data_IF_407743828124
#
_entry.id   IF_407743828124
#
_cell.length_a   1.000
_cell.length_b   1.000
_cell.length_c   1.000
_cell.angle_alpha   90.00
_cell.angle_beta   90.00
_cell.angle_gamma   90.00
#
_symmetry.space_group_name_H-M   'P 1'
#
loop_
_entity.id
_entity.type
_entity.pdbx_description
1 polymer ?
#
# COMPACT_ATOMS: atom_id res chain seq x y z
N UNK A 1 13.89 -6.58 8.97
CA UNK A 1 14.33 -7.68 9.16
C UNK A 1 13.73 -9.30 9.28
N UNK A 2 12.50 -9.07 10.42
CA UNK A 2 11.35 -10.18 10.52
C UNK A 2 10.60 -10.14 9.45
N UNK A 3 10.23 -9.11 8.40
CA UNK A 3 9.32 -9.16 7.72
C UNK A 3 9.62 -10.35 6.41
N UNK A 4 11.23 -9.48 5.95
CA UNK A 4 12.35 -9.87 4.81
C UNK A 4 12.81 -11.80 5.51
N UNK A 5 12.80 -12.21 6.61
CA UNK A 5 12.96 -13.27 7.12
C UNK A 5 11.72 -14.31 7.13
N UNK A 6 10.75 -13.87 6.86
CA UNK A 6 9.01 -14.60 6.60
C UNK A 6 8.76 -14.95 4.89
N UNK A 7 9.25 -13.64 4.53
CA UNK A 7 9.08 -13.63 2.66
C UNK A 7 10.37 -13.62 2.15
N UNK A 8 11.35 -14.36 2.04
CA UNK A 8 12.45 -14.28 0.96
C UNK A 8 12.32 -13.19 -0.33
N UNK A 9 12.58 -12.34 -0.47
CA UNK A 9 12.46 -10.72 -1.47
C UNK A 9 11.94 -9.86 -1.22
N UNK A 10 10.91 -9.44 -0.07
CA UNK A 10 10.55 -8.34 0.51
C UNK A 10 11.86 -7.37 0.72
N UNK A 11 13.32 -7.91 1.02
CA UNK A 11 14.29 -7.11 1.52
C UNK A 11 14.42 -6.22 -0.11
N UNK A 12 14.43 -6.90 -1.46
CA UNK A 12 14.86 -5.82 -2.20
C UNK A 12 13.32 -4.97 -2.75
N UNK A 13 12.14 -5.57 -2.48
CA UNK A 13 11.00 -4.39 -2.18
C UNK A 13 11.58 -3.00 -1.53
N UNK A 14 11.37 -3.27 0.16
CA UNK A 14 11.37 -2.44 1.08
C UNK A 14 12.75 -1.61 0.72
N UNK A 15 14.08 -2.06 0.27
CA UNK A 15 15.09 -1.19 -0.27
C UNK A 15 14.77 -0.26 -1.65
N UNK A 16 13.59 -0.68 -2.64
CA UNK A 16 13.42 -0.04 -4.08
C UNK A 16 12.32 0.62 -3.54
N UNK A 17 11.40 0.48 -2.35
CA UNK A 17 9.92 1.78 -1.94
C UNK A 17 10.84 2.66 -1.01
N UNK A 18 12.01 2.45 -0.23
CA UNK A 18 12.45 3.43 1.04
C UNK A 18 13.44 3.86 0.44
N UNK A 19 13.61 3.35 -0.72
CA UNK A 19 14.75 4.27 -1.44
C UNK A 19 14.14 5.13 -2.77
N UNK A 20 14.82 6.58 -2.70
CA UNK A 20 15.09 7.62 -3.71
C UNK A 20 15.18 7.23 -5.14
N UNK A 21 15.27 5.97 -5.77
CA UNK A 21 16.26 5.71 -6.69
C UNK A 21 14.71 5.03 -8.20
N UNK A 22 13.57 4.48 -7.07
CA UNK A 22 12.68 4.11 -8.15
C UNK A 22 11.47 4.72 -7.78
N UNK A 23 10.41 3.70 -7.41
CA UNK A 23 8.84 4.77 -6.76
C UNK A 23 8.52 4.38 -5.33
N UNK A 24 7.88 5.80 -5.23
CA UNK A 24 8.12 5.89 -3.49
C UNK A 24 6.47 6.63 -3.30
N UNK A 25 5.92 7.10 -1.73
CA UNK A 25 4.88 7.12 -1.76
C UNK A 25 4.70 9.15 -1.71
N UNK A 26 3.69 8.85 -2.75
CA UNK A 26 3.45 10.59 -3.00
C UNK A 26 1.94 10.94 -2.28
N UNK A 27 1.67 11.83 -1.91
CA UNK A 27 0.52 12.05 -1.19
C UNK A 27 0.08 13.43 -2.12
N UNK A 28 -1.26 13.50 -2.56
CA UNK A 28 -1.80 14.43 -3.42
C UNK A 28 -2.97 14.64 -3.76
N UNK A 29 -3.58 16.13 -3.75
CA UNK A 29 -4.74 16.25 -3.75
C UNK A 29 -5.44 16.52 -5.36
N UNK A 30 -6.32 15.70 -6.14
CA UNK A 30 -7.06 15.58 -7.28
C UNK A 30 -8.46 16.49 -7.36
N UNK A 31 -8.61 17.44 -7.16
CA UNK A 31 -9.66 18.12 -7.36
C UNK A 31 -11.13 17.30 -8.80
N UNK A 32 -10.34 16.90 -9.13
CA UNK A 32 -11.40 16.60 -10.85
C UNK A 32 -11.61 15.35 -10.07
N UNK A 33 -11.21 14.36 -8.94
CA UNK A 33 -11.48 13.07 -8.77
C UNK A 33 -12.79 13.16 -7.86
N UNK A 34 -12.91 14.48 -6.81
CA UNK A 34 -13.78 14.65 -6.03
C UNK A 34 -15.60 13.61 -6.52
N UNK A 35 -16.04 12.75 -5.33
CA UNK A 35 -17.06 12.00 -5.54
C UNK A 35 -16.73 10.81 -6.56
N UNK A 36 -15.73 10.71 -6.85
CA UNK A 36 -15.20 9.07 -7.50
C UNK A 36 -15.31 8.26 -5.81
N UNK A 37 -15.68 6.66 -6.41
CA UNK A 37 -15.35 5.97 -5.30
C UNK A 37 -14.08 5.62 -5.58
N UNK A 38 -13.07 4.82 -4.37
CA UNK A 38 -11.77 4.27 -4.32
C UNK A 38 -11.46 3.09 -5.71
N UNK A 39 -12.75 2.82 -5.84
CA UNK A 39 -12.55 1.34 -6.97
C UNK A 39 -12.26 1.98 -8.14
N UNK A 40 -13.03 2.86 -8.65
CA UNK A 40 -12.98 3.68 -9.72
C UNK A 40 -10.91 4.61 -9.95
N UNK A 41 -11.10 5.34 -8.68
CA UNK A 41 -9.61 6.01 -8.06
C UNK A 41 -8.41 5.25 -8.50
N UNK A 42 -8.24 3.76 -7.70
CA UNK A 42 -7.66 2.52 -7.69
C UNK A 42 -7.07 2.19 -9.61
N UNK A 43 -7.74 2.84 -10.45
CA UNK A 43 -8.03 2.06 -12.10
C UNK A 43 -7.76 3.36 -12.67
N UNK A 44 -7.53 4.94 -11.82
CA UNK A 44 -7.44 6.31 -12.72
C UNK A 44 -5.96 6.92 -13.01
N UNK A 45 -4.90 6.22 -12.37
CA UNK A 45 -3.63 7.05 -12.80
C UNK A 45 -2.96 5.64 -13.51
N UNK A 46 -2.22 5.62 -14.62
CA UNK A 46 -1.64 4.75 -15.66
C UNK A 46 -0.21 4.82 -14.93
N UNK A 47 0.38 5.68 -14.56
CA UNK A 47 1.55 6.06 -14.13
C UNK A 47 2.14 5.71 -12.48
N UNK A 48 0.57 5.56 -11.83
CA UNK A 48 0.77 5.12 -9.92
C UNK A 48 -0.20 4.01 -9.82
N UNK A 49 -0.21 3.80 -8.21
CA UNK A 49 -0.89 2.96 -7.81
C UNK A 49 -1.90 3.52 -6.64
N UNK A 50 -3.11 3.91 -6.45
CA UNK A 50 -3.14 4.07 -5.17
C UNK A 50 -3.03 3.43 -4.31
N UNK A 51 -2.67 2.95 -3.05
CA UNK A 51 -2.95 2.56 -1.72
C UNK A 51 -3.69 3.30 -0.35
N UNK A 52 -3.85 4.15 -0.77
CA UNK A 52 -4.64 5.53 0.62
C UNK A 52 -4.87 6.53 0.09
N UNK A 53 -5.73 6.70 1.10
CA UNK A 53 -6.01 7.83 1.21
C UNK A 53 -6.08 9.20 2.46
N UNK A 54 -5.22 10.51 2.43
CA UNK A 54 -5.24 11.11 3.81
C UNK A 54 -6.55 11.86 3.53
N UNK A 55 -7.61 11.41 4.96
CA UNK A 55 -8.96 11.92 4.94
C UNK A 55 -8.97 13.63 5.68
N UNK A 56 -9.11 14.78 5.02
CA UNK A 56 -9.69 16.00 5.71
C UNK A 56 -10.14 15.74 6.79
N UNK A 57 -11.41 15.23 6.93
CA UNK A 57 -12.44 15.23 7.95
C UNK A 57 -11.70 14.54 9.28
N UNK A 58 -10.72 13.60 8.60
CA UNK A 58 -10.06 13.61 10.15
C UNK A 58 -8.92 13.83 10.68
N UNK A 59 -8.94 14.82 10.83
CA UNK A 59 -7.19 15.55 10.73
C UNK A 59 -6.25 15.25 9.96
N UNK A 60 -6.33 14.68 8.84
CA UNK A 60 -5.29 14.23 7.81
C UNK A 60 -5.12 12.93 8.11
N UNK A 61 -5.61 12.52 8.65
CA UNK A 61 -5.41 10.82 9.11
C UNK A 61 -5.12 9.94 7.75
N UNK A 62 -3.99 9.73 7.25
CA UNK A 62 -3.86 8.42 6.43
C UNK A 62 -4.64 7.04 6.70
N UNK A 63 -5.73 6.88 5.70
CA UNK A 63 -5.88 5.34 5.97
C UNK A 63 -5.92 4.85 4.59
N UNK A 64 -4.63 3.90 4.96
CA UNK A 64 -4.22 2.82 4.03
C UNK A 64 -5.49 1.90 3.51
N UNK A 65 -5.51 1.09 2.03
CA UNK A 65 -6.14 0.45 1.69
C UNK A 65 -7.44 0.12 2.32
N UNK A 66 -8.24 1.88 1.67
CA UNK A 66 -9.87 1.96 2.41
C UNK A 66 -10.72 1.44 1.45
N UNK A 67 -11.76 1.31 1.78
CA UNK A 67 -13.28 0.26 1.13
C UNK A 67 -13.10 0.52 -0.30
N UNK A 68 -13.32 -0.52 -1.17
CA UNK A 68 -13.40 0.26 -2.74
C UNK A 68 -14.84 1.08 -2.91
N UNK A 69 -15.99 1.24 -1.74
CA UNK A 69 -16.91 2.36 -1.92
C UNK A 69 -16.73 3.26 -1.02
N UNK A 70 -15.34 3.65 -0.27
CA UNK A 70 -14.79 4.94 -0.11
C UNK A 70 -15.06 6.63 -1.11
N UNK A 71 -15.76 7.44 -0.97
CA UNK A 71 -16.22 8.43 -2.28
C UNK A 71 -14.89 9.48 -1.10
N UNK A 72 -13.98 9.91 -1.98
CA UNK A 72 -13.20 11.09 -2.47
C UNK A 72 -14.00 12.29 -2.00
N UNK A 73 -13.73 12.50 -0.81
CA UNK A 73 -14.67 14.40 -0.33
C UNK A 73 -13.42 14.88 -0.94
N UNK A 74 -14.00 16.47 -0.48
CA UNK A 74 -13.18 17.66 -0.74
C UNK A 74 -12.66 17.63 0.26
N UNK A 75 -10.92 18.58 0.08
CA UNK A 75 -9.73 18.65 0.47
C UNK A 75 -9.39 17.06 0.60
N UNK A 76 -9.92 15.87 0.17
CA UNK A 76 -8.86 15.01 0.58
C UNK A 76 -7.61 14.41 -0.17
N UNK A 77 -6.82 13.81 0.04
CA UNK A 77 -5.42 13.53 -0.69
C UNK A 77 -5.19 12.16 -0.86
N UNK A 78 -4.46 11.61 -1.79
CA UNK A 78 -4.40 10.74 -2.66
C UNK A 78 -3.57 10.25 -2.45
N UNK A 79 -2.89 8.58 -1.81
CA UNK A 79 -1.63 8.36 -1.33
C UNK A 79 -1.45 7.07 -2.77
N UNK A 80 -0.48 7.60 -3.25
CA UNK A 80 0.40 6.63 -4.08
C UNK A 80 1.53 6.22 -4.30
N UNK A 81 1.74 5.16 -4.72
CA UNK A 81 3.00 4.89 -5.36
C UNK A 81 3.26 5.29 -6.59
N UNK A 82 4.55 5.85 -6.72
CA UNK A 82 5.04 6.02 -8.55
C UNK A 82 6.29 7.15 -8.55
N UNK A 83 6.96 7.05 -9.87
CA UNK A 83 8.29 7.29 -9.78
C UNK A 83 8.76 8.64 -9.09
N UNK A 84 7.98 9.55 -9.52
CA UNK A 84 8.21 10.99 -9.03
C UNK A 84 6.91 11.54 -9.20
N UNK A 85 6.89 12.71 -8.05
CA UNK A 85 5.69 13.81 -7.54
C UNK A 85 5.17 14.28 -8.44
N UNK A 86 6.08 14.39 -9.91
CA UNK A 86 5.39 15.03 -11.10
C UNK A 86 4.85 14.34 -12.54
N UNK A 87 5.37 12.94 -12.01
CA UNK A 87 5.56 11.82 -13.13
C UNK A 87 3.55 11.36 -12.99
N UNK A 88 2.82 11.33 -12.70
CA UNK A 88 1.85 10.62 -12.81
C UNK A 88 0.62 11.95 -12.64
N UNK A 89 -0.55 11.44 -13.56
CA UNK A 89 -1.48 12.19 -13.27
C UNK A 89 -2.73 10.84 -13.33
N UNK A 90 -3.96 11.75 -13.43
CA UNK A 90 -5.06 10.53 -13.85
C UNK A 90 -6.03 11.27 -14.75
N UNK A 91 -5.97 9.65 -15.51
CA UNK A 91 -6.50 9.63 -16.99
C UNK A 91 -7.97 9.24 -16.52
N UNK A 92 -8.84 8.72 -17.59
CA UNK A 92 -9.76 8.11 -18.17
C UNK A 92 -9.84 6.94 -18.04
N UNK A 93 -11.20 6.30 -16.97
CA UNK A 93 -11.12 5.00 -16.36
C UNK A 93 -11.45 4.07 -17.80
N UNK A 94 -9.69 2.90 -17.67
CA UNK A 94 -9.75 2.02 -18.45
C UNK A 94 -11.22 0.92 -18.38
N UNK A 95 -11.51 0.07 -19.57
CA UNK A 95 -12.86 -0.73 -19.67
C UNK A 95 -11.39 -2.08 -18.88
N UNK A 96 -12.00 -2.69 -17.97
CA UNK A 96 -11.50 -3.84 -16.97
C UNK A 96 -12.48 -4.52 -17.13
N UNK A 97 -12.14 -5.97 -17.28
CA UNK A 97 -12.84 -6.95 -17.28
C UNK A 97 -13.15 -7.42 -16.05
N UNK A 98 -14.52 -7.49 -15.28
CA UNK A 98 -14.28 -8.05 -14.18
C UNK A 98 -14.43 -9.58 -14.32
N UNK A 99 -14.24 -10.12 -12.90
CA UNK A 99 -14.08 -11.99 -12.77
C UNK A 99 -14.28 -12.28 -11.70
N UNK A 100 -13.67 -13.77 -11.69
CA UNK A 100 -13.43 -14.21 -9.99
C UNK A 100 -12.53 -14.52 -9.86
N UNK A 101 -12.34 -15.11 -8.54
CA UNK A 101 -10.36 -15.66 -8.41
C UNK A 101 -11.05 -17.19 -8.61
N UNK A 102 -10.14 -17.83 -9.34
CA UNK A 102 -10.31 -19.19 -9.19
C UNK A 102 -10.15 -19.96 -8.19
N UNK A 103 -9.25 -19.46 -7.14
CA UNK A 103 -8.95 -20.18 -5.89
C UNK A 103 -8.65 -19.08 -4.58
N UNK A 104 -10.15 -18.99 -4.23
CA UNK A 104 -10.10 -17.78 -3.27
C UNK A 104 -10.20 -19.20 -2.02
N UNK A 105 -8.78 -19.47 -1.49
CA UNK A 105 -8.90 -20.09 -0.47
C UNK A 105 -7.43 -20.29 0.48
N UNK A 106 -8.04 -19.36 1.65
CA UNK A 106 -7.10 -19.07 2.55
C UNK A 106 -6.14 -20.43 2.82
N UNK A 107 -5.60 -21.08 2.48
CA UNK A 107 -4.97 -22.62 3.22
C UNK A 107 -4.25 -22.17 5.06
N UNK A 108 -4.13 -23.01 5.85
CA UNK A 108 -3.88 -22.87 6.76
C UNK A 108 -2.30 -22.55 7.06
N UNK A 109 -1.79 -21.47 7.84
CA UNK A 109 -0.56 -21.22 7.35
C UNK A 109 0.39 -21.84 8.26
N UNK A 110 1.26 -22.52 7.95
CA UNK A 110 2.56 -23.79 8.53
C UNK A 110 3.24 -23.19 9.74
N UNK A 111 4.02 -23.92 10.32
CA UNK A 111 4.90 -23.56 11.45
C UNK A 111 5.49 -23.24 10.71
N UNK A 112 6.70 -22.02 11.37
CA UNK A 112 7.89 -21.16 10.65
C UNK A 112 8.74 -22.03 12.34
N UNK A 113 10.02 -22.13 11.69
CA UNK A 113 11.24 -22.30 12.35
C UNK A 113 12.24 -21.39 11.99
N UNK A 114 12.31 -20.33 13.59
CA UNK A 114 13.25 -19.30 13.26
C UNK A 114 14.32 -19.31 14.11
N UNK A 115 16.07 -18.84 13.67
CA UNK A 115 16.88 -19.17 14.71
C UNK A 115 17.29 -18.03 14.80
N UNK A 116 17.71 -17.16 15.63
CA UNK A 116 18.09 -15.70 16.33
C UNK A 116 19.29 -16.38 16.69
N UNK A 117 20.68 -15.55 16.14
CA UNK A 117 22.03 -15.81 16.68
C UNK A 117 22.47 -14.38 16.96
N UNK A 118 22.94 -14.86 18.57
CA UNK A 118 23.25 -13.65 18.98
C UNK A 118 22.24 -12.70 20.01
N UNK A 119 22.65 -12.34 21.12
CA UNK A 119 21.93 -11.80 21.76
C UNK A 119 21.58 -9.51 21.66
N UNK A 120 20.63 -9.31 20.46
CA UNK A 120 20.15 -7.99 20.36
C UNK A 120 19.94 -7.28 21.38
N UNK A 121 19.83 -5.99 21.51
CA UNK A 121 19.69 -4.36 22.54
C UNK A 121 18.58 -5.02 22.37
N UNK A 122 17.19 -5.07 23.02
CA UNK A 122 15.87 -4.84 22.63
C UNK A 122 14.98 -6.56 21.54
N UNK A 123 15.89 -7.02 22.13
CA UNK A 123 15.52 -8.77 21.24
C UNK A 123 14.00 -9.11 21.48
N UNK A 124 13.57 -8.59 23.14
CA UNK A 124 12.14 -8.37 23.24
C UNK A 124 11.12 -8.01 22.02
N UNK A 125 11.35 -7.29 21.90
CA UNK A 125 10.48 -6.37 20.30
C UNK A 125 10.53 -6.82 19.56
N UNK A 126 11.30 -7.34 19.16
CA UNK A 126 11.86 -8.88 17.86
C UNK A 126 10.60 -9.84 17.91
N UNK A 127 10.92 -10.34 19.48
CA UNK A 127 10.06 -11.49 19.87
C UNK A 127 8.91 -11.72 19.85
N UNK A 128 8.08 -10.14 19.75
CA UNK A 128 6.50 -9.52 20.21
C UNK A 128 6.31 -9.53 18.57
N UNK A 129 7.30 -9.02 17.35
CA UNK A 129 6.94 -9.01 16.44
C UNK A 129 6.52 -10.23 15.49
N UNK A 130 7.18 -11.07 16.05
CA UNK A 130 7.00 -12.31 15.47
C UNK A 130 5.81 -13.44 15.69
N UNK A 131 5.25 -12.59 16.99
CA UNK A 131 3.95 -13.26 17.73
C UNK A 131 2.00 -12.96 16.74
N UNK A 132 2.31 -11.98 16.10
CA UNK A 132 1.46 -11.33 15.21
C UNK A 132 1.64 -11.86 14.07
#
# INVERSE_FOLDING_TARGET
MIQCARQPGLAQIWEDILGFENCEFYIKRWPQLHGMQFEDILISFPDAIPCGIKVASCDGKIILNPEDSYVLQEDDEILVIAEDDDSYAPAALPTVWRGSLPKDFIGPKSAEKILFCGWRRDMEDMIMDFQL
#
